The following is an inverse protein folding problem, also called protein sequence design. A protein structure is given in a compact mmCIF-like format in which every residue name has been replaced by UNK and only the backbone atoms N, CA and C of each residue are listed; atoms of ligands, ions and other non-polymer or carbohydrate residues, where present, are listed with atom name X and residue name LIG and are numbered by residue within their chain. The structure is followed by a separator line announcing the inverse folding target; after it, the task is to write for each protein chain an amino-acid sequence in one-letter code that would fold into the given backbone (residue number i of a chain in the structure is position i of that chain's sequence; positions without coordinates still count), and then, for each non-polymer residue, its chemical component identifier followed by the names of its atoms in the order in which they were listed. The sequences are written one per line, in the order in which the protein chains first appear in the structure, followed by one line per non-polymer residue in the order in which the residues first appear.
data_IF_825710969071
#
_entry.id   IF_825710969071
#
_cell.length_a   1.000
_cell.length_b   1.000
_cell.length_c   1.000
_cell.angle_alpha   90.00
_cell.angle_beta   90.00
_cell.angle_gamma   90.00
#
_symmetry.space_group_name_H-M   'P 1'
#
loop_
_entity.id
_entity.type
_entity.pdbx_description
1 polymer ?
#
# COMPACT_ATOMS: atom_id res chain seq x y z
N UNK A 1 -2.26 -20.33 -4.80
CA UNK A 1 -3.38 -18.97 -4.87
C UNK A 1 -2.18 -17.90 -4.16
N UNK A 2 -2.46 -16.74 -4.73
CA UNK A 2 -1.56 -15.56 -4.20
C UNK A 2 -1.77 -15.10 -2.65
N UNK A 3 -1.17 -15.02 -1.81
CA UNK A 3 -1.51 -14.50 -0.48
C UNK A 3 -1.09 -12.90 -0.58
N UNK A 4 -1.73 -11.94 -0.25
CA UNK A 4 -1.52 -11.13 -0.07
C UNK A 4 -1.14 -10.15 1.79
N UNK A 5 0.11 -9.73 1.90
CA UNK A 5 0.13 -9.19 3.14
C UNK A 5 -0.02 -7.87 3.22
N UNK A 6 -0.65 -7.27 4.10
CA UNK A 6 -1.19 -5.72 4.63
C UNK A 6 -0.25 -5.45 5.35
N UNK A 7 0.77 -4.44 5.53
CA UNK A 7 1.02 -3.37 6.25
C UNK A 7 0.35 -2.85 7.49
N UNK A 8 -0.24 -3.48 8.38
CA UNK A 8 -1.43 -2.67 9.16
C UNK A 8 -0.82 -1.70 10.70
N UNK A 9 0.60 -2.00 11.00
CA UNK A 9 0.74 -1.95 12.23
C UNK A 9 1.92 -0.85 12.67
N UNK A 10 1.60 0.05 12.11
CA UNK A 10 2.33 1.40 11.93
C UNK A 10 1.66 2.61 12.83
N UNK A 11 2.24 3.55 13.38
CA UNK A 11 1.47 4.20 14.37
C UNK A 11 0.40 5.14 13.63
N UNK A 12 0.72 5.55 12.80
CA UNK A 12 0.13 6.60 11.95
C UNK A 12 0.27 8.33 12.53
N UNK A 13 1.32 8.56 12.93
CA UNK A 13 2.14 9.69 13.83
C UNK A 13 1.65 11.02 12.97
N UNK A 14 1.23 10.93 11.45
CA UNK A 14 0.59 12.20 10.43
C UNK A 14 -0.74 12.29 10.72
N UNK A 15 -1.56 11.17 11.12
CA UNK A 15 -3.17 11.59 11.48
C UNK A 15 -3.30 11.80 12.88
N UNK A 16 -2.70 12.84 12.94
CA UNK A 16 -2.44 12.46 14.83
C UNK A 16 -3.92 12.89 15.89
N UNK A 17 -5.34 13.90 14.86
CA UNK A 17 -6.13 13.50 15.62
C UNK A 17 -7.05 12.34 15.71
N UNK A 18 -7.03 12.09 14.54
CA UNK A 18 -7.62 10.43 14.57
C UNK A 18 -7.41 9.20 14.88
N UNK A 19 -5.65 9.32 14.91
CA UNK A 19 -4.69 7.89 15.16
C UNK A 19 -4.50 7.71 16.77
N UNK A 20 -5.08 9.08 17.61
CA UNK A 20 -5.04 8.73 19.19
C UNK A 20 -5.91 7.50 19.58
N UNK A 21 -6.98 7.41 18.98
CA UNK A 21 -8.20 6.86 19.57
C UNK A 21 -8.34 5.50 18.89
N UNK A 22 -7.71 5.64 17.15
CA UNK A 22 -7.85 4.04 16.12
C UNK A 22 -6.80 3.89 15.46
N UNK A 23 -6.43 2.99 15.24
CA UNK A 23 -5.27 2.56 14.18
C UNK A 23 -5.72 3.23 12.71
N UNK A 24 -4.64 3.39 11.79
CA UNK A 24 -4.69 3.79 10.62
C UNK A 24 -5.70 3.42 9.76
N UNK A 25 -5.49 2.12 9.97
CA UNK A 25 -6.12 1.03 8.83
C UNK A 25 -7.78 1.33 9.39
N UNK A 26 -8.10 1.73 10.46
CA UNK A 26 -9.37 1.77 10.38
C UNK A 26 -9.79 3.10 10.66
N UNK A 27 -9.36 4.08 10.18
CA UNK A 27 -9.86 5.43 9.40
C UNK A 27 -10.76 5.02 8.44
N UNK A 28 -11.51 5.70 8.60
CA UNK A 28 -13.23 5.71 7.57
C UNK A 28 -12.95 6.30 6.42
N UNK A 29 -13.19 5.74 5.24
CA UNK A 29 -13.49 6.06 3.88
C UNK A 29 -15.13 5.57 3.17
N UNK A 30 -16.34 6.87 3.50
CA UNK A 30 -17.43 6.43 3.32
C UNK A 30 -18.26 5.41 4.11
N UNK A 31 -17.73 5.29 5.50
CA UNK A 31 -18.18 4.46 6.60
C UNK A 31 -17.31 2.91 6.68
N UNK A 32 -16.47 3.13 5.74
CA UNK A 32 -16.16 1.54 5.95
C UNK A 32 -14.12 2.14 5.97
N UNK A 33 -13.76 1.28 6.94
CA UNK A 33 -12.05 1.47 7.28
C UNK A 33 -11.33 1.06 5.75
N UNK A 34 -10.44 2.03 6.22
CA UNK A 34 -9.31 2.12 4.62
C UNK A 34 -8.78 0.55 3.91
N UNK A 35 -8.76 -0.06 5.12
CA UNK A 35 -8.19 -1.62 4.71
C UNK A 35 -8.98 -2.45 4.19
N UNK A 36 -10.47 -2.38 4.48
CA UNK A 36 -11.41 -2.30 3.60
C UNK A 36 -11.58 -2.17 2.63
N UNK A 37 -11.11 -0.93 2.24
CA UNK A 37 -11.26 -1.05 0.42
C UNK A 37 -9.73 -1.53 0.13
N UNK A 38 -8.64 -1.39 0.89
CA UNK A 38 -7.46 -2.18 0.07
C UNK A 38 -7.75 -3.91 0.28
N UNK A 39 -8.77 -4.30 0.80
CA UNK A 39 -8.82 -5.50 0.69
C UNK A 39 -10.01 -5.85 -0.27
N UNK A 40 -10.74 -5.19 -0.46
CA UNK A 40 -11.73 -5.49 -1.72
C UNK A 40 -11.08 -5.15 -2.92
N UNK A 41 -10.20 -4.05 -3.26
CA UNK A 41 -9.09 -4.00 -4.40
C UNK A 41 -8.90 -5.42 -4.66
N UNK A 42 -8.13 -6.06 -4.22
CA UNK A 42 -7.47 -7.42 -4.44
C UNK A 42 -8.78 -8.27 -4.38
N UNK A 43 -9.80 -8.34 -3.33
CA UNK A 43 -10.90 -9.73 -2.71
C UNK A 43 -11.62 -9.49 -4.65
N UNK A 44 -12.09 -8.44 -5.08
CA UNK A 44 -12.76 -8.06 -7.00
C UNK A 44 -11.55 -8.68 -7.99
N UNK A 45 -10.78 -8.69 -7.69
CA UNK A 45 -9.84 -9.53 -8.82
C UNK A 45 -8.94 -11.01 -8.81
N UNK A 46 -9.78 -11.46 -7.42
CA UNK A 46 -9.76 -13.10 -7.23
C UNK A 46 -8.65 -13.47 -6.26
N UNK A 47 -7.97 -12.17 -5.88
CA UNK A 47 -7.35 -13.07 -4.35
C UNK A 47 -8.31 -13.46 -3.36
N UNK A 48 -7.49 -13.89 -2.34
CA UNK A 48 -8.83 -14.79 -1.45
C UNK A 48 -8.49 -14.56 0.08
N UNK A 49 -6.88 -14.88 0.42
CA UNK A 49 -6.17 -14.83 1.31
C UNK A 49 -5.27 -13.68 1.49
N UNK A 50 -6.24 -13.14 2.99
CA UNK A 50 -4.93 -11.63 3.60
C UNK A 50 -4.20 -12.05 5.14
N UNK A 51 -2.99 -11.78 5.00
CA UNK A 51 -2.32 -11.51 6.07
C UNK A 51 -2.09 -9.94 6.95
N UNK A 52 -2.75 -9.99 7.59
CA UNK A 52 -2.44 -8.20 8.19
C UNK A 52 -1.42 -8.45 8.84
N UNK A 53 -0.36 -7.76 8.84
CA UNK A 53 0.44 -7.67 10.22
C UNK A 53 0.02 -6.80 11.15
N UNK A 54 -0.02 -6.93 12.14
CA UNK A 54 -0.80 -5.32 13.04
C UNK A 54 0.54 -5.50 13.82
N UNK A 55 0.21 -4.46 14.83
CA UNK A 55 1.03 -4.13 15.93
C UNK A 55 1.20 -2.67 16.61
N UNK A 56 0.49 -1.54 16.46
CA UNK A 56 0.03 -0.50 17.00
C UNK A 56 -1.56 -0.34 17.13
N UNK A 57 -1.73 -0.91 18.43
CA UNK A 57 -3.32 -0.82 18.37
C UNK A 57 -4.47 -2.00 17.81
N UNK A 58 -3.45 -3.30 17.44
CA UNK A 58 -3.59 -4.15 16.46
C UNK A 58 -5.14 -5.01 17.11
N UNK A 59 -5.15 -5.06 18.17
CA UNK A 59 -6.82 -5.93 19.06
C UNK A 59 -7.84 -4.95 18.26
N UNK A 60 -7.58 -3.83 17.76
CA UNK A 60 -8.73 -2.94 17.37
C UNK A 60 -9.09 -3.19 15.95
N UNK A 61 -7.92 -3.88 15.05
CA UNK A 61 -8.02 -4.15 13.91
C UNK A 61 -8.36 -5.76 13.92
N UNK A 62 -7.90 -6.54 15.01
CA UNK A 62 -8.75 -7.79 15.01
C UNK A 62 -10.07 -7.84 15.59
N UNK A 63 -10.73 -7.13 16.03
CA UNK A 63 -11.85 -6.76 16.96
C UNK A 63 -12.77 -6.74 15.23
N UNK A 64 -11.93 -6.03 14.54
CA UNK A 64 -12.86 -5.02 13.06
C UNK A 64 -13.05 -6.37 12.76
N UNK A 65 -11.58 -7.57 11.81
CA UNK A 65 -11.75 -8.54 11.05
C UNK A 65 -13.07 -9.70 11.81
N UNK A 66 -12.77 -9.90 12.91
CA UNK A 66 -13.40 -10.84 14.08
C UNK A 66 -14.88 -10.43 13.60
N UNK A 67 -15.50 -8.72 13.27
CA UNK A 67 -16.57 -8.76 13.23
C UNK A 67 -17.40 -8.43 11.91
N UNK A 68 -16.71 -8.47 10.95
CA UNK A 68 -17.00 -8.86 9.32
C UNK A 68 -17.31 -9.80 9.10
N UNK A 69 -18.84 -10.22 8.18
CA UNK A 69 -19.23 -10.85 7.40
C UNK A 69 -17.86 -10.35 6.06
N UNK A 70 -17.08 -11.55 5.47
CA UNK A 70 -15.96 -11.25 4.18
C UNK A 70 -16.77 -11.80 3.10
N UNK A 71 -16.60 -11.21 1.82
CA UNK A 71 -17.48 -12.00 0.92
C UNK A 71 -16.94 -13.76 0.92
N UNK A 72 -17.59 -14.35 0.18
CA UNK A 72 -17.61 -15.78 -0.29
C UNK A 72 -16.04 -16.24 -0.86
N UNK A 73 -15.51 -17.46 0.47
CA UNK A 73 -14.00 -17.36 -0.35
C UNK A 73 -12.87 -16.66 0.38
N UNK A 74 -12.94 -15.08 1.14
CA UNK A 74 -12.24 -14.23 1.20
C UNK A 74 -11.85 -14.68 2.84
N UNK A 75 -10.84 -15.06 3.34
CA UNK A 75 -10.20 -15.59 4.58
C UNK A 75 -9.20 -14.25 5.05
N UNK A 76 -9.59 -13.54 5.74
CA UNK A 76 -9.03 -12.19 6.47
C UNK A 76 -8.00 -12.63 7.44
N UNK A 77 -6.78 -12.94 8.01
CA UNK A 77 -6.70 -13.47 9.45
C UNK A 77 -5.00 -11.83 9.97
N UNK A 78 -5.21 -11.85 11.00
CA UNK A 78 -4.35 -10.94 11.64
C UNK A 78 -3.67 -11.89 12.48
N UNK A 79 -1.61 -10.89 12.23
CA UNK A 79 -1.24 -11.48 12.64
C UNK A 79 -0.11 -10.70 13.64
N UNK A 80 0.10 -10.43 14.73
CA UNK A 80 0.77 -9.66 15.79
C UNK A 80 2.31 -9.65 15.57
N UNK A 81 2.71 -8.71 14.84
CA UNK A 81 4.06 -8.47 14.32
C UNK A 81 5.15 -7.75 15.38
N UNK A 82 4.35 -7.45 16.55
CA UNK A 82 5.02 -6.54 17.02
C UNK A 82 4.75 -4.63 16.67
N UNK A 83 4.78 -3.98 18.10
CA UNK A 83 4.39 -2.55 17.43
C UNK A 83 5.29 -1.96 17.36
N UNK A 84 6.88 -2.24 17.74
CA UNK A 84 7.83 -1.33 16.96
C UNK A 84 8.67 -2.01 15.83
N UNK A 85 8.13 -3.26 14.92
CA UNK A 85 8.22 -3.91 13.93
C UNK A 85 8.00 -2.63 12.99
N UNK A 86 9.80 -2.64 12.38
CA UNK A 86 9.87 -1.94 10.51
C UNK A 86 8.82 -2.67 9.63
N UNK A 87 8.61 -2.23 8.51
CA UNK A 87 7.96 -2.68 7.23
C UNK A 87 8.70 -3.76 6.92
N UNK A 88 9.83 -4.27 6.87
CA UNK A 88 10.63 -5.25 6.48
C UNK A 88 10.27 -6.81 7.28
N UNK A 89 10.76 -6.38 8.81
CA UNK A 89 10.57 -7.05 9.67
C UNK A 89 8.84 -7.66 9.75
N UNK A 90 7.76 -7.02 9.48
CA UNK A 90 6.60 -7.64 9.78
C UNK A 90 6.44 -8.43 8.50
N UNK A 91 6.85 -8.30 6.96
CA UNK A 91 6.82 -9.27 5.97
C UNK A 91 7.89 -10.38 6.48
N UNK A 92 9.20 -10.14 7.05
CA UNK A 92 9.81 -11.11 7.15
C UNK A 92 8.70 -12.25 8.68
N UNK A 93 8.45 -11.56 9.29
CA UNK A 93 7.47 -12.76 10.17
C UNK A 93 6.33 -12.81 9.40
N UNK A 94 5.63 -13.04 8.25
CA UNK A 94 4.90 -13.08 7.91
C UNK A 94 5.10 -14.42 6.59
N UNK A 95 6.94 -14.81 6.33
CA UNK A 95 7.17 -15.39 5.56
C UNK A 95 6.93 -16.83 5.84
N UNK A 96 6.84 -17.15 6.91
CA UNK A 96 6.37 -18.58 6.83
C UNK A 96 4.75 -18.79 6.81
N UNK A 97 3.84 -18.18 6.43
CA UNK A 97 2.51 -17.96 6.77
C UNK A 97 1.79 -17.83 5.03
N UNK A 98 3.12 -17.01 4.52
CA UNK A 98 2.71 -16.47 2.89
C UNK A 98 2.58 -17.86 2.16
N UNK A 99 2.89 -17.66 0.71
CA UNK A 99 2.48 -18.82 -0.06
C UNK A 99 4.15 -18.92 -0.69
N UNK A 100 4.43 -20.39 -0.76
CA UNK A 100 5.89 -20.47 -0.83
C UNK A 100 6.16 -20.05 -2.21
N UNK A 101 5.39 -20.19 -3.06
CA UNK A 101 6.25 -19.09 -4.61
C UNK A 101 6.08 -18.25 -4.42
N UNK A 102 5.06 -16.79 -4.41
CA UNK A 102 4.62 -15.45 -4.94
C UNK A 102 3.77 -15.48 -4.24
N UNK A 103 3.70 -14.02 -3.66
CA UNK A 103 2.77 -13.66 -3.12
C UNK A 103 2.71 -11.70 -3.11
N UNK A 104 1.30 -11.40 -3.10
CA UNK A 104 1.55 -9.84 -3.05
C UNK A 104 1.70 -8.94 -1.79
N UNK A 105 2.24 -7.89 -1.50
CA UNK A 105 2.12 -7.09 -0.43
C UNK A 105 1.98 -5.53 -0.41
N UNK A 106 1.26 -5.53 0.55
CA UNK A 106 0.94 -3.55 0.12
C UNK A 106 0.67 -2.77 1.62
N UNK A 107 0.32 -1.72 2.00
CA UNK A 107 0.26 -0.75 2.85
C UNK A 107 -0.97 -0.91 2.86
N UNK A 108 -1.76 -0.30 3.75
CA UNK A 108 -3.04 -0.38 4.69
C UNK A 108 -3.75 0.51 4.35
N UNK A 109 -2.62 1.98 3.45
CA UNK A 109 -3.43 3.19 3.54
C UNK A 109 -3.56 3.83 2.23
N UNK A 110 -3.26 2.94 1.26
CA UNK A 110 -3.39 3.38 -0.42
C UNK A 110 -4.35 2.58 -1.42
N UNK A 111 -4.87 3.66 -2.12
CA UNK A 111 -5.62 2.90 -2.47
C UNK A 111 -5.81 3.37 -4.39
N UNK A 112 -6.15 2.57 -5.17
CA UNK A 112 -5.88 2.75 -6.70
C UNK A 112 -7.09 2.08 -7.36
N UNK A 113 -7.14 2.09 -8.43
CA UNK A 113 -7.61 1.52 -9.44
C UNK A 113 -6.61 0.92 -10.15
N UNK A 114 -6.10 0.33 -9.72
CA UNK A 114 -4.99 -1.00 -10.35
C UNK A 114 -5.81 -2.19 -11.04
N UNK A 115 -5.08 -2.81 -11.63
CA UNK A 115 -5.62 -3.45 -12.04
C UNK A 115 -4.13 -4.92 -11.79
N UNK A 116 -4.62 -5.15 -10.82
CA UNK A 116 -4.21 -6.49 -9.90
C UNK A 116 -3.40 -7.69 -10.53
N UNK A 117 -4.50 -8.11 -11.75
CA UNK A 117 -3.85 -9.43 -12.12
C UNK A 117 -3.25 -9.32 -13.28
N UNK A 118 -3.03 -8.18 -14.09
CA UNK A 118 -2.00 -7.40 -15.07
C UNK A 118 -0.97 -7.61 -13.72
N UNK A 119 -0.61 -6.84 -12.99
CA UNK A 119 0.47 -6.55 -11.72
C UNK A 119 1.44 -7.77 -11.81
N UNK A 120 0.58 -8.68 -11.41
CA UNK A 120 0.83 -10.45 -11.28
C UNK A 120 1.61 -11.07 -12.90
N UNK A 121 0.58 -10.37 -13.60
CA UNK A 121 1.30 -11.39 -14.89
C UNK A 121 2.66 -10.92 -15.18
N UNK A 122 2.53 -8.81 -15.05
CA UNK A 122 3.98 -8.40 -15.57
C UNK A 122 4.90 -9.07 -14.38
N UNK A 123 5.20 -9.01 -13.03
CA UNK A 123 5.95 -9.84 -12.29
C UNK A 123 6.36 -11.38 -12.61
N UNK A 124 5.58 -12.40 -13.26
CA UNK A 124 5.68 -13.58 -13.66
C UNK A 124 6.73 -13.55 -14.70
N UNK A 125 6.45 -12.21 -16.03
CA UNK A 125 6.89 -12.29 -17.15
C UNK A 125 8.36 -11.61 -17.14
N UNK A 126 9.08 -11.21 -16.08
CA UNK A 126 10.33 -10.68 -15.79
C UNK A 126 11.38 -11.99 -15.14
N UNK A 127 10.28 -12.67 -14.19
CA UNK A 127 11.19 -13.61 -13.73
C UNK A 127 11.85 -13.35 -12.42
N UNK A 128 12.39 -12.06 -12.39
CA UNK A 128 13.11 -11.43 -10.77
C UNK A 128 11.93 -11.67 -10.08
N UNK A 129 12.91 -11.25 -8.59
CA UNK A 129 12.58 -11.58 -7.25
C UNK A 129 11.04 -10.49 -6.90
N UNK A 130 11.13 -9.54 -7.46
CA UNK A 130 10.32 -8.39 -7.02
C UNK A 130 9.99 -6.97 -8.02
N UNK A 131 8.42 -7.05 -7.88
CA UNK A 131 8.01 -6.01 -8.57
C UNK A 131 7.28 -5.07 -7.48
N UNK A 132 7.68 -3.88 -7.95
CA UNK A 132 7.12 -2.43 -7.08
C UNK A 132 6.30 -1.95 -8.20
N UNK A 133 4.80 -1.53 -7.32
CA UNK A 133 4.20 -0.41 -8.59
C UNK A 133 4.54 0.69 -8.27
N UNK A 134 4.82 1.73 -9.10
CA UNK A 134 5.39 3.10 -9.46
C UNK A 134 4.34 3.64 -9.80
N UNK A 135 3.88 5.10 -9.35
CA UNK A 135 3.00 5.89 -9.55
C UNK A 135 3.68 7.47 -9.76
N UNK A 136 3.19 8.52 -10.68
CA UNK A 136 3.60 9.60 -10.52
C UNK A 136 2.38 10.42 -9.59
N UNK A 137 2.15 10.91 -8.63
CA UNK A 137 1.40 11.55 -8.14
C UNK A 137 1.16 13.00 -8.12
N UNK A 138 0.06 14.16 -7.97
CA UNK A 138 0.21 15.31 -8.00
C UNK A 138 0.99 15.91 -6.56
N UNK A 139 2.17 16.92 -7.08
CA UNK A 139 2.34 17.54 -5.80
C UNK A 139 1.74 18.34 -5.08
N UNK A 140 2.20 18.31 -3.63
CA UNK A 140 1.58 18.99 -2.93
C UNK A 140 1.30 20.73 -2.73
N UNK A 141 2.48 21.15 -3.16
CA UNK A 141 2.81 22.58 -3.62
C UNK A 141 3.30 22.98 -5.11
N UNK A 142 3.14 24.03 -5.44
CA UNK A 142 3.26 25.11 -6.89
C UNK A 142 5.23 24.56 -7.56
N UNK A 143 5.21 24.60 -8.52
CA UNK A 143 6.16 24.52 -8.38
C UNK A 143 6.45 25.83 -9.62
N UNK A 144 7.83 26.30 -9.56
CA UNK A 144 8.44 27.59 -9.80
C UNK A 144 9.70 26.90 -10.67
N UNK A 145 9.24 27.53 -11.71
CA UNK A 145 11.09 27.61 -12.80
C UNK A 145 11.92 29.21 -12.44
N UNK A 146 12.88 29.09 -12.09
CA UNK A 146 13.36 30.31 -11.90
C UNK A 146 14.88 30.31 -12.92
N UNK A 147 14.72 31.47 -13.42
CA UNK A 147 16.09 32.30 -13.94
C UNK A 147 17.18 32.38 -13.17
N UNK A 148 18.62 32.66 -13.70
CA UNK A 148 19.72 32.54 -12.80
C UNK A 148 19.72 34.10 -11.92
N UNK A 149 18.74 34.87 -12.20
CA UNK A 149 18.63 35.83 -11.03
C UNK A 149 17.41 35.97 -10.56
N UNK A 150 17.02 34.79 -9.94
CA UNK A 150 16.04 34.54 -9.71
C UNK A 150 14.58 35.06 -9.73
N UNK A 151 14.51 35.45 -11.01
CA UNK A 151 12.67 35.70 -11.44
C UNK A 151 12.42 34.31 -11.84
N UNK A 152 11.13 34.70 -11.46
CA UNK A 152 10.01 33.58 -11.85
C UNK A 152 9.80 33.44 -13.43
N UNK A 153 10.00 32.41 -13.76
CA UNK A 153 9.58 32.24 -15.16
C UNK A 153 9.13 31.36 -15.57
N UNK A 154 8.23 30.22 -15.02
CA UNK A 154 7.48 29.50 -15.03
C UNK A 154 6.47 29.48 -13.45
N UNK A 155 5.18 28.88 -13.53
CA UNK A 155 4.15 28.67 -12.52
C UNK A 155 3.50 27.74 -12.86
N UNK A 156 3.91 26.08 -11.97
CA UNK A 156 2.53 25.43 -12.08
C UNK A 156 1.85 25.29 -11.16
N UNK A 157 0.78 24.95 -10.36
CA UNK A 157 0.11 25.04 -9.22
C UNK A 157 -0.29 22.95 -9.06
N UNK A 158 0.22 22.61 -8.41
CA UNK A 158 -0.01 20.94 -8.13
C UNK A 158 -0.02 20.27 -9.16
N UNK A 159 1.32 19.90 -10.01
CA UNK A 159 1.84 19.56 -11.13
C UNK A 159 1.60 18.01 -10.84
N UNK A 160 1.85 17.17 -12.17
CA UNK A 160 1.98 16.15 -11.86
C UNK A 160 3.63 15.90 -11.36
N UNK A 161 3.80 14.68 -10.82
CA UNK A 161 5.28 14.68 -10.57
C UNK A 161 5.68 13.95 -11.68
N UNK A 162 6.95 14.41 -11.96
CA UNK A 162 7.86 14.41 -12.96
C UNK A 162 8.28 12.68 -12.67
N UNK A 163 8.65 12.50 -11.50
CA UNK A 163 9.31 11.11 -10.85
C UNK A 163 8.45 10.00 -10.66
N UNK A 164 8.38 8.75 -10.96
CA UNK A 164 8.22 8.10 -10.49
C UNK A 164 8.36 7.96 -8.83
N UNK A 165 7.19 7.43 -8.20
CA UNK A 165 7.52 7.49 -6.91
C UNK A 165 7.27 5.65 -6.31
N UNK A 166 7.05 5.01 -5.11
CA UNK A 166 6.75 3.98 -4.78
C UNK A 166 5.54 4.30 -4.34
N UNK A 167 4.21 3.14 -4.89
CA UNK A 167 3.01 3.06 -5.60
C UNK A 167 2.43 2.32 -4.26
N UNK A 168 3.14 1.42 -3.62
CA UNK A 168 2.94 0.40 -2.86
C UNK A 168 2.92 -0.98 -3.84
N UNK A 169 1.42 -2.23 -3.84
CA UNK A 169 1.40 -2.91 -4.53
C UNK A 169 2.45 -3.22 -4.93
N UNK A 170 2.95 -4.44 -4.29
CA UNK A 170 3.86 -5.19 -4.95
C UNK A 170 3.72 -6.45 -4.92
N UNK A 171 4.53 -7.33 -5.98
CA UNK A 171 4.17 -8.65 -5.50
C UNK A 171 5.98 -9.49 -5.80
N UNK A 172 6.17 -10.29 -4.91
CA UNK A 172 7.59 -10.87 -4.66
C UNK A 172 7.46 -12.37 -4.37
N UNK A 173 8.81 -12.82 -5.33
CA UNK A 173 8.48 -14.17 -4.80
C UNK A 173 9.05 -14.58 -3.56
N UNK A 174 8.72 -15.91 -3.48
CA UNK A 174 9.31 -16.34 -1.71
C UNK A 174 10.49 -15.77 -1.29
N UNK A 175 11.72 -16.10 -2.32
CA UNK A 175 13.02 -15.79 -2.63
C UNK A 175 13.90 -14.38 -2.04
N UNK A 176 12.61 -13.49 -2.60
CA UNK A 176 12.83 -12.18 -2.08
C UNK A 176 12.91 -11.86 -0.36
N UNK A 177 12.24 -12.66 0.41
CA UNK A 177 12.61 -12.64 2.20
C UNK A 177 14.02 -13.07 2.48
N UNK A 178 14.68 -13.29 1.12
CA UNK A 178 16.51 -13.82 1.55
C UNK A 178 17.14 -12.36 1.83
N UNK A 179 16.31 -11.29 1.48
CA UNK A 179 17.19 -9.42 1.51
C UNK A 179 15.98 -9.09 2.09
N UNK A 180 15.10 -9.84 3.48
CA UNK A 180 14.38 -8.47 4.40
C UNK A 180 15.02 -9.20 5.69
N UNK A 181 15.66 -8.45 6.36
CA UNK A 181 16.26 -8.76 7.89
C UNK A 181 14.70 -8.33 9.07
N UNK A 182 15.06 -8.77 9.65
CA UNK A 182 13.51 -9.06 11.07
C UNK A 182 13.78 -7.31 11.53
N UNK A 183 14.73 -6.29 11.34
CA UNK A 183 14.87 -5.04 11.84
C UNK A 183 14.72 -4.08 10.54
N UNK A 184 14.40 -4.71 9.29
CA UNK A 184 14.91 -3.82 8.43
C UNK A 184 13.24 -3.35 7.88
N UNK A 185 13.57 -1.61 7.34
CA UNK A 185 12.53 -1.19 6.65
C UNK A 185 12.80 -1.62 5.16
N UNK A 186 11.13 -1.87 4.93
CA UNK A 186 11.57 -3.09 3.74
C UNK A 186 11.76 -1.67 2.28
N UNK A 187 11.78 -0.26 2.68
CA UNK A 187 11.44 0.36 1.30
C UNK A 187 13.30 1.10 1.63
N UNK A 188 14.18 0.70 2.10
CA UNK A 188 15.09 0.77 2.36
C UNK A 188 15.98 0.00 1.96
N UNK A 189 17.20 -0.94 2.84
CA UNK A 189 17.63 -2.11 2.42
C UNK A 189 17.32 -2.76 1.80
N UNK A 190 16.31 -2.98 1.74
CA UNK A 190 15.46 -4.58 1.34
C UNK A 190 15.35 -4.45 -0.68
N UNK A 191 14.64 -3.38 -0.51
CA UNK A 191 14.60 -2.95 -2.17
C UNK A 191 15.91 -2.16 -2.32
N UNK A 192 16.91 -1.74 -1.90
CA UNK A 192 17.92 -1.24 -2.31
C UNK A 192 18.68 -1.84 -3.11
N UNK A 193 18.75 -3.04 -2.19
CA UNK A 193 19.89 -4.52 -2.20
C UNK A 193 19.37 -5.42 -3.45
N UNK A 194 17.57 -5.29 -3.64
CA UNK A 194 17.16 -6.27 -4.79
C UNK A 194 17.15 -5.47 -5.93
N UNK A 195 17.08 -3.84 -6.01
CA UNK A 195 17.31 -2.85 -6.92
C UNK A 195 19.23 -3.37 -8.03
N UNK A 196 20.09 -2.68 -6.63
CA UNK A 196 21.45 -3.22 -6.82
C UNK A 196 21.88 -4.47 -7.81
N UNK A 197 21.30 -5.63 -7.57
CA UNK A 197 21.10 -7.08 -8.10
C UNK A 197 20.50 -7.63 -9.25
N UNK A 198 19.43 -6.43 -9.35
CA UNK A 198 18.84 -6.41 -10.82
C UNK A 198 17.57 -6.96 -10.46
N UNK A 199 16.74 -7.56 -9.60
CA UNK A 199 16.11 -8.10 -8.91
C UNK A 199 14.53 -7.39 -8.86
N UNK A 200 14.75 -6.29 -9.32
CA UNK A 200 13.47 -5.40 -8.63
C UNK A 200 12.98 -4.76 -10.08
N UNK A 201 11.83 -4.71 -10.55
CA UNK A 201 10.99 -4.45 -11.43
C UNK A 201 10.13 -3.00 -11.17
N UNK A 202 9.60 -2.21 -12.29
CA UNK A 202 8.90 -1.14 -11.80
C UNK A 202 7.38 -1.38 -13.01
N UNK A 203 6.04 -1.98 -11.85
CA UNK A 203 5.31 -1.76 -12.83
C UNK A 203 4.17 -0.08 -12.81
N UNK A 204 4.17 0.48 -13.86
CA UNK A 204 3.81 1.44 -14.21
C UNK A 204 2.66 1.49 -13.68
N UNK A 205 1.66 2.81 -12.81
CA UNK A 205 0.36 2.74 -12.93
C UNK A 205 0.24 4.20 -13.34
N UNK A 206 -0.32 4.42 -14.04
CA UNK A 206 -0.68 5.76 -15.22
C UNK A 206 -2.41 6.88 -14.34
N UNK A 207 -3.34 5.47 -13.42
CA UNK A 207 -4.37 5.51 -13.43
C UNK A 207 -4.75 6.10 -12.19
N UNK A 208 -5.75 6.25 -10.82
CA UNK A 208 -5.85 6.82 -9.86
C UNK A 208 -5.25 6.24 -8.64
N UNK A 209 -5.01 7.26 -7.99
CA UNK A 209 -3.36 6.56 -6.81
C UNK A 209 -3.57 7.53 -5.73
N UNK A 210 -3.76 7.19 -4.39
CA UNK A 210 -3.85 8.06 -3.74
C UNK A 210 -3.75 7.04 -2.26
N UNK A 211 -2.95 8.15 -1.47
CA UNK A 211 -2.50 7.74 0.09
C UNK A 211 -3.17 8.32 0.71
N UNK A 212 -3.50 7.47 2.05
CA UNK A 212 -4.57 8.11 3.05
C UNK A 212 -3.43 8.81 4.29
N UNK A 213 -2.45 9.79 4.50
CA UNK A 213 -1.31 10.03 5.47
C UNK A 213 -1.70 11.24 6.52
N UNK A 214 -2.63 12.06 5.75
CA UNK A 214 -2.99 13.43 6.37
C UNK A 214 -4.41 13.65 6.71
N UNK A 215 -5.05 13.98 7.78
CA UNK A 215 -6.52 14.22 7.87
C UNK A 215 -6.99 15.12 6.22
N UNK A 216 -6.70 15.69 5.93
CA UNK A 216 -6.99 16.17 4.44
C UNK A 216 -6.99 15.62 3.38
N UNK A 217 -6.08 14.38 3.26
CA UNK A 217 -6.11 12.96 2.71
C UNK A 217 -7.80 12.10 2.60
N UNK A 218 -7.81 12.11 4.17
CA UNK A 218 -8.75 11.42 4.13
C UNK A 218 -10.12 12.33 3.94
N UNK A 219 -10.43 13.28 4.04
CA UNK A 219 -11.13 14.13 3.39
C UNK A 219 -11.38 13.92 2.43
N UNK A 220 -10.33 14.49 1.56
CA UNK A 220 -10.31 14.38 0.11
C UNK A 220 -10.91 12.81 -0.36
N UNK A 221 -10.49 11.81 0.02
CA UNK A 221 -11.08 10.57 -0.15
C UNK A 221 -12.65 10.16 0.09
N UNK A 222 -13.26 10.52 1.18
CA UNK A 222 -14.62 10.74 1.56
C UNK A 222 -15.00 11.88 0.33
N UNK A 223 -15.02 12.79 -0.02
CA UNK A 223 -15.42 13.95 -0.73
C UNK A 223 -15.52 12.96 -2.22
N UNK A 224 -14.29 11.81 -2.39
CA UNK A 224 -14.45 11.19 -3.81
C UNK A 224 -15.59 10.24 -3.66
N UNK A 225 -15.43 9.45 -2.35
CA UNK A 225 -16.49 8.80 -2.29
C UNK A 225 -18.23 9.33 -2.21
N UNK A 226 -18.13 10.21 -1.73
CA UNK A 226 -19.62 10.41 -1.44
C UNK A 226 -19.99 11.08 -2.82
N UNK A 227 -18.91 11.82 -3.79
CA UNK A 227 -19.71 11.72 -5.23
C UNK A 227 -20.05 10.95 -6.17
N UNK A 228 -19.98 9.36 -5.75
CA UNK A 228 -20.22 7.91 -6.24
C UNK A 228 -19.18 7.83 -7.25
N UNK A 229 -17.76 8.78 -7.11
CA UNK A 229 -16.94 8.69 -8.84
C UNK A 229 -15.47 7.80 -8.13
N UNK A 230 -15.63 7.16 -7.13
CA UNK A 230 -14.47 6.69 -6.31
C UNK A 230 -13.48 5.55 -7.50
N UNK A 231 -12.84 6.13 -7.98
CA UNK A 231 -12.01 5.38 -8.91
C UNK A 231 -11.28 3.87 -8.30
N UNK A 232 -11.07 3.58 -7.24
CA UNK A 232 -10.93 2.83 -6.43
C UNK A 232 -11.73 1.42 -6.23
N UNK A 233 -12.91 1.85 -6.50
CA UNK A 233 -14.09 0.99 -6.46
C UNK A 233 -14.24 -0.14 -7.38
N UNK A 234 -13.35 -0.91 -7.62
CA UNK A 234 -13.34 -1.64 -8.61
C UNK A 234 -13.91 -2.63 -8.42
N UNK A 235 -15.03 -2.87 -7.54
CA UNK A 235 -15.47 -3.84 -7.08
C UNK A 235 -17.24 -3.49 -7.32
N UNK A 236 -18.43 -4.55 -7.55
CA UNK A 236 -19.62 -4.44 -7.54
C UNK A 236 -20.23 -3.56 -6.43
#
# INVERSE_FOLDING_TARGET
MIDVAILCGGRGTRLQEHTVSIPKPLVEIGGEPIVWHVIQIYAAQGLRRFWLATGYKGHLIEEYVASRDWPEGVEVHCVDTGEDTPTGGRIRKLGNLLDDRAFCATYADGVADIDIRALVEFHRSHGDLATVTVVRPELQFGITELDGDGRVRGFQEKPRSEHWVNGGFFCFEHGALGYVGEDSVLEREPLERLASVGQLHAYRHDGFWECMDTYKDAVLLNDIWASGGAPWKVWA
#
